data_IF_115973801215
#
_entry.id   IF_115973801215
#
_cell.length_a   1.000
_cell.length_b   1.000
_cell.length_c   1.000
_cell.angle_alpha   90.00
_cell.angle_beta   90.00
_cell.angle_gamma   90.00
#
_symmetry.space_group_name_H-M   'P 1'
#
loop_
_entity.id
_entity.type
_entity.pdbx_description
1 polymer ?
#
# COMPACT_ATOMS: atom_id res chain seq x y z
N UNK A 1 2.65 15.97 7.70
CA UNK A 1 0.98 15.94 7.65
C UNK A 1 0.93 14.91 6.12
N UNK A 2 0.41 13.97 5.78
CA UNK A 2 0.41 13.14 4.69
C UNK A 2 -0.51 13.52 4.20
N UNK A 3 -0.52 14.35 2.82
CA UNK A 3 -1.84 15.01 1.92
C UNK A 3 -2.85 14.53 0.86
N UNK A 4 -3.68 14.37 0.90
CA UNK A 4 -4.34 14.01 -0.35
C UNK A 4 -3.75 13.47 -1.56
N UNK A 5 -2.47 14.08 -2.07
CA UNK A 5 -2.05 13.64 -3.35
C UNK A 5 -1.13 12.01 -2.70
N UNK A 6 -0.57 12.37 -1.41
CA UNK A 6 0.08 11.28 -0.67
C UNK A 6 -0.54 9.90 -0.87
N UNK A 7 -1.78 10.53 0.19
CA UNK A 7 -2.87 9.31 0.13
C UNK A 7 -3.39 8.72 -1.31
N UNK A 8 -3.41 9.22 -2.51
CA UNK A 8 -3.53 8.58 -3.64
C UNK A 8 -2.58 7.89 -4.11
N UNK A 9 -1.34 8.65 -3.87
CA UNK A 9 0.11 7.74 -4.35
C UNK A 9 0.29 6.32 -3.79
N UNK A 10 -0.16 6.69 -2.33
CA UNK A 10 0.25 4.97 -1.34
C UNK A 10 -1.24 4.06 -2.10
N UNK A 11 -2.61 4.59 -2.01
CA UNK A 11 -3.29 3.86 -2.60
C UNK A 11 -2.87 3.19 -3.91
N UNK A 12 -2.10 4.11 -5.23
CA UNK A 12 -2.14 3.65 -6.63
C UNK A 12 -1.06 2.40 -6.21
N UNK A 13 -0.18 2.51 -5.44
CA UNK A 13 1.50 1.56 -5.23
C UNK A 13 1.09 0.47 -4.69
N UNK A 14 -0.07 0.29 -3.27
CA UNK A 14 -1.02 -0.46 -2.84
C UNK A 14 -1.87 -1.53 -4.27
N UNK A 15 -2.42 -0.73 -4.65
CA UNK A 15 -2.85 -1.85 -5.99
C UNK A 15 -1.99 -2.14 -6.32
N UNK A 16 -1.13 -1.37 -7.69
CA UNK A 16 0.38 -2.13 -8.29
C UNK A 16 1.08 -3.35 -7.58
N UNK A 17 1.43 -3.09 -6.11
CA UNK A 17 1.96 -4.38 -5.47
C UNK A 17 0.86 -5.77 -5.60
N UNK A 18 -0.21 -5.42 -5.34
CA UNK A 18 -1.17 -6.50 -5.19
C UNK A 18 -1.55 -7.11 -6.72
N UNK A 19 -1.29 -6.49 -7.49
CA UNK A 19 -1.18 -7.06 -8.79
C UNK A 19 -0.27 -7.80 -9.25
N UNK A 20 1.14 -7.08 -8.86
CA UNK A 20 2.35 -8.08 -9.15
C UNK A 20 2.43 -9.39 -8.31
N UNK A 21 1.81 -9.10 -6.90
CA UNK A 21 1.42 -10.41 -6.15
C UNK A 21 1.12 -11.68 -6.86
N UNK A 22 -0.40 -10.99 -7.30
CA UNK A 22 -1.11 -12.39 -8.34
C UNK A 22 -0.51 -12.67 -9.02
N UNK A 23 0.81 -11.54 -9.79
CA UNK A 23 1.03 -11.88 -11.34
C UNK A 23 2.11 -13.36 -10.97
N UNK A 24 2.91 -13.09 -10.15
CA UNK A 24 3.91 -13.88 -9.71
C UNK A 24 3.97 -15.10 -9.26
N UNK A 25 4.77 -16.34 -9.59
CA UNK A 25 4.75 -17.80 -9.32
C UNK A 25 6.21 -17.93 -8.11
N UNK A 26 6.70 -16.82 -8.29
CA UNK A 26 7.59 -16.79 -7.01
C UNK A 26 6.56 -16.59 -5.88
N UNK A 27 6.94 -17.76 -4.60
CA UNK A 27 6.14 -17.08 -3.31
C UNK A 27 7.12 -16.63 -2.14
N UNK A 28 8.42 -16.34 -2.53
CA UNK A 28 9.03 -14.85 -1.86
C UNK A 28 8.58 -13.68 -2.14
N UNK A 29 8.83 -13.66 -4.13
CA UNK A 29 8.22 -12.35 -4.51
C UNK A 29 7.22 -11.46 -3.93
N UNK A 30 5.99 -12.83 -4.30
CA UNK A 30 4.81 -12.93 -3.74
C UNK A 30 4.71 -12.50 -2.24
N UNK A 31 5.15 -13.16 -1.30
CA UNK A 31 5.05 -12.75 0.18
C UNK A 31 6.07 -11.14 -0.11
N UNK A 32 6.57 -10.52 -0.58
CA UNK A 32 7.42 -9.31 -0.45
C UNK A 32 6.35 -8.51 -1.32
N UNK A 33 5.36 -8.56 -2.31
CA UNK A 33 4.71 -7.35 -2.75
C UNK A 33 3.52 -7.70 -1.67
N UNK A 34 3.17 -8.34 -1.11
CA UNK A 34 2.20 -8.65 -0.68
C UNK A 34 2.52 -7.46 1.16
N UNK A 35 4.05 -7.40 1.16
CA UNK A 35 4.63 -6.93 2.51
C UNK A 35 4.79 -5.33 2.47
N UNK A 36 4.92 -4.63 0.95
CA UNK A 36 5.33 -3.57 0.62
C UNK A 36 3.62 -3.06 0.27
N UNK A 37 2.63 -3.51 -0.27
CA UNK A 37 0.93 -3.11 -0.20
C UNK A 37 0.56 -2.96 1.58
N UNK A 38 0.62 -3.98 2.23
CA UNK A 38 0.52 -3.60 3.71
C UNK A 38 1.43 -1.79 4.20
N UNK A 39 2.20 -2.00 3.77
CA UNK A 39 3.27 -0.52 4.29
C UNK A 39 2.57 0.60 3.18
N UNK A 40 1.94 0.85 2.69
CA UNK A 40 1.34 1.72 1.54
C UNK A 40 0.20 1.85 2.61
N UNK A 41 -0.37 0.89 2.89
CA UNK A 41 -2.06 0.68 3.29
C UNK A 41 -1.88 1.15 4.86
N UNK A 42 -1.02 1.18 5.47
CA UNK A 42 -0.40 1.47 6.86
C UNK A 42 -0.41 2.85 6.89
N UNK A 43 0.58 3.56 5.42
CA UNK A 43 0.36 5.14 5.47
C UNK A 43 -1.07 5.95 5.54
N UNK A 44 -1.82 4.95 4.57
CA UNK A 44 -3.18 6.31 4.27
C UNK A 44 -4.06 5.60 5.85
N UNK A 45 -3.87 4.58 6.08
CA UNK A 45 -4.91 4.31 7.74
C UNK A 45 -4.52 5.34 8.29
N UNK A 46 -2.75 5.35 8.63
CA UNK A 46 -2.41 6.49 10.17
C UNK A 46 -2.83 8.34 10.02
N UNK A 47 -3.09 7.99 8.11
CA UNK A 47 -3.70 9.26 7.81
C UNK A 47 -4.68 9.82 7.93
N UNK A 48 -5.56 8.74 8.04
CA UNK A 48 -7.47 8.80 8.29
C UNK A 48 -7.40 8.67 9.27
N UNK A 49 -6.68 8.60 10.53
CA UNK A 49 -6.83 8.47 11.84
C UNK A 49 -6.34 9.89 12.15
N UNK A 50 -5.39 10.64 11.68
CA UNK A 50 -4.98 12.09 12.35
C UNK A 50 -6.17 12.86 11.68
N UNK A 51 -6.59 12.77 10.19
CA UNK A 51 -7.82 13.47 9.42
C UNK A 51 -9.38 13.55 10.44
N UNK A 52 -9.27 12.09 11.48
CA UNK A 52 -10.33 12.24 12.28
C UNK A 52 -10.33 12.89 13.51
N UNK A 53 -9.51 13.07 13.82
CA UNK A 53 -8.85 13.56 15.34
C UNK A 53 -8.91 14.88 15.60
#
# INVERSE_FOLDING_TARGET
>A
MVTDEDRRYYERRAEMELEMAAATEDPNACSSHYALANLYLALVIEKDVQDAS
#
